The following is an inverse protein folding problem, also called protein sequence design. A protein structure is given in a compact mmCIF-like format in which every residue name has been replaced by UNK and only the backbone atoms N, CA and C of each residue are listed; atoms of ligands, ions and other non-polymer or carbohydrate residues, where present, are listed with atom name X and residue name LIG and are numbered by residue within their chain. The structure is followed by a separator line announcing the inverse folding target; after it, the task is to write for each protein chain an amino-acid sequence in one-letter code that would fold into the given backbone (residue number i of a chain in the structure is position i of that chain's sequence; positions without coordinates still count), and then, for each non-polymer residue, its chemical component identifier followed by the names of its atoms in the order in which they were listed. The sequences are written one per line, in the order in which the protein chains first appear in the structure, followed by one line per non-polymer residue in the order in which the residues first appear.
data_IF_044816912657
#
_entry.id   IF_044816912657
#
_cell.length_a   1.000
_cell.length_b   1.000
_cell.length_c   1.000
_cell.angle_alpha   90.00
_cell.angle_beta   90.00
_cell.angle_gamma   90.00
#
_symmetry.space_group_name_H-M   'P 1'
#
loop_
_entity.id
_entity.type
_entity.pdbx_description
1 polymer ?
#
# COMPACT_ATOMS: atom_id res chain seq x y z
N UNK A 1 8.67 -25.21 -14.14
CA UNK A 1 8.69 -24.70 -12.73
C UNK A 1 9.54 -25.68 -12.15
N UNK A 2 9.87 -24.76 -11.10
CA UNK A 2 11.00 -25.29 -10.30
C UNK A 2 10.47 -25.27 -8.31
N UNK A 3 11.25 -25.80 -7.75
CA UNK A 3 11.00 -25.64 -6.43
C UNK A 3 11.58 -24.60 -5.48
N UNK A 4 10.60 -24.10 -4.71
CA UNK A 4 10.88 -22.21 -3.58
C UNK A 4 12.29 -23.35 -3.32
N UNK A 5 13.27 -22.84 -2.63
CA UNK A 5 14.16 -22.80 -1.83
C UNK A 5 14.00 -22.81 -0.22
N UNK A 6 12.86 -22.54 0.27
CA UNK A 6 12.31 -22.39 1.45
C UNK A 6 12.05 -23.62 2.00
N UNK A 7 12.45 -23.73 3.60
CA UNK A 7 11.90 -25.52 4.24
C UNK A 7 10.84 -26.09 3.59
N UNK A 8 9.59 -25.26 3.08
CA UNK A 8 8.39 -26.04 2.65
C UNK A 8 8.33 -26.34 1.47
N UNK A 9 10.00 -25.79 0.49
CA UNK A 9 9.63 -26.74 -0.90
C UNK A 9 8.61 -26.65 -1.78
N UNK A 10 7.80 -25.45 -1.74
CA UNK A 10 6.53 -25.29 -3.14
C UNK A 10 7.18 -25.38 -4.13
N UNK A 11 6.46 -26.18 -4.69
CA UNK A 11 6.61 -26.11 -6.92
C UNK A 11 5.63 -24.57 -6.66
N UNK A 12 6.57 -23.96 -7.41
CA UNK A 12 6.42 -22.80 -8.18
C UNK A 12 6.79 -22.10 -9.48
N UNK A 13 6.23 -21.37 -9.93
CA UNK A 13 6.63 -20.38 -11.18
C UNK A 13 7.15 -19.43 -11.35
N UNK A 14 7.36 -18.85 -9.94
CA UNK A 14 7.82 -17.55 -9.24
C UNK A 14 9.07 -18.15 -9.15
N UNK A 15 9.84 -16.71 -10.00
CA UNK A 15 11.21 -16.49 -9.92
C UNK A 15 12.19 -15.21 -9.12
N UNK A 16 12.65 -14.74 -8.58
CA UNK A 16 13.25 -13.87 -7.95
C UNK A 16 14.48 -13.80 -8.68
N UNK A 17 14.47 -11.83 -9.55
CA UNK A 17 15.15 -11.76 -10.54
C UNK A 17 16.47 -11.04 -9.57
N UNK A 18 16.39 -10.40 -8.80
CA UNK A 18 17.60 -10.12 -7.65
C UNK A 18 18.60 -11.39 -7.64
N UNK A 19 17.75 -12.08 -6.68
CA UNK A 19 18.32 -13.56 -6.04
C UNK A 19 18.51 -14.73 -6.92
N UNK A 20 17.72 -14.38 -8.25
CA UNK A 20 18.05 -15.86 -8.97
C UNK A 20 17.78 -17.21 -8.59
N UNK A 21 16.54 -17.25 -8.04
CA UNK A 21 16.15 -18.60 -7.20
C UNK A 21 14.59 -18.40 -7.48
N UNK A 22 14.45 -19.53 -7.43
CA UNK A 22 12.67 -20.12 -7.43
C UNK A 22 11.98 -19.46 -6.29
N UNK A 23 10.97 -18.74 -6.44
CA UNK A 23 10.20 -17.97 -4.97
C UNK A 23 8.93 -18.54 -4.85
N UNK A 24 8.53 -18.96 -3.46
CA UNK A 24 6.96 -19.17 -3.39
C UNK A 24 6.42 -17.90 -2.66
N UNK A 25 4.47 -17.84 -2.63
CA UNK A 25 4.22 -16.49 -2.24
C UNK A 25 4.33 -16.25 -0.96
N UNK A 26 4.56 -17.10 -0.15
CA UNK A 26 5.18 -16.99 0.98
C UNK A 26 6.52 -16.28 1.40
N UNK A 27 7.36 -16.66 0.87
CA UNK A 27 8.71 -16.01 1.03
C UNK A 27 8.91 -14.68 -0.31
N UNK A 28 7.83 -14.68 -0.94
CA UNK A 28 7.68 -13.00 -1.89
C UNK A 28 7.21 -11.95 -0.78
N UNK A 29 5.99 -12.77 0.19
CA UNK A 29 5.42 -11.85 1.26
C UNK A 29 6.62 -11.44 2.68
N UNK A 30 7.64 -12.44 2.97
CA UNK A 30 8.41 -12.76 4.51
C UNK A 30 9.59 -12.25 3.88
N UNK A 31 10.42 -11.97 2.85
CA UNK A 31 12.12 -12.22 2.64
C UNK A 31 12.00 -11.84 1.62
N UNK A 32 11.19 -11.36 0.17
CA UNK A 32 11.14 -10.93 -1.46
C UNK A 32 10.42 -9.61 -1.49
N UNK A 33 9.97 -9.07 -0.22
CA UNK A 33 8.84 -8.08 -0.79
C UNK A 33 9.00 -7.07 -1.37
N UNK A 34 10.59 -6.61 -1.65
CA UNK A 34 10.74 -5.38 -2.51
C UNK A 34 11.69 -5.82 -3.86
N UNK A 35 11.88 -7.22 -3.77
CA UNK A 35 12.69 -8.04 -5.25
C UNK A 35 11.28 -7.86 -6.08
N UNK A 36 12.26 -7.60 -7.21
CA UNK A 36 11.48 -8.17 -9.00
C UNK A 36 11.11 -9.58 -8.79
N UNK A 37 10.19 -10.06 -9.12
CA UNK A 37 9.75 -11.61 -9.09
C UNK A 37 8.63 -11.82 -10.07
N UNK A 38 8.92 -12.46 -11.11
CA UNK A 38 7.85 -12.82 -12.23
C UNK A 38 7.96 -14.42 -12.22
N UNK A 39 7.64 -14.19 -13.74
CA UNK A 39 7.71 -16.09 -14.03
C UNK A 39 8.77 -16.53 -14.34
N UNK A 40 9.07 -17.69 -14.29
CA UNK A 40 10.53 -18.68 -14.75
C UNK A 40 10.53 -18.22 -16.19
N UNK A 41 9.89 -18.42 -16.54
CA UNK A 41 9.29 -18.43 -18.09
C UNK A 41 10.21 -17.23 -18.52
N UNK A 42 9.38 -16.30 -18.29
CA UNK A 42 10.15 -14.70 -18.39
C UNK A 42 11.39 -14.67 -18.27
N UNK A 43 12.00 -14.69 -17.21
CA UNK A 43 13.41 -14.86 -16.83
C UNK A 43 14.39 -15.57 -17.96
N UNK A 44 13.28 -16.64 -18.31
CA UNK A 44 14.74 -17.70 -19.48
C UNK A 44 14.53 -16.84 -20.80
N UNK A 45 13.39 -16.00 -20.95
CA UNK A 45 13.68 -15.18 -22.42
C UNK A 45 14.39 -13.64 -22.65
N UNK A 46 14.07 -12.95 -21.16
CA UNK A 46 15.01 -11.97 -20.53
C UNK A 46 15.07 -11.90 -18.99
N UNK A 47 16.48 -11.95 -18.79
CA UNK A 47 16.90 -11.82 -17.46
C UNK A 47 16.96 -10.72 -16.92
N UNK A 48 16.93 -9.40 -17.89
CA UNK A 48 16.96 -8.23 -17.85
C UNK A 48 16.02 -7.74 -16.93
N UNK A 49 16.02 -6.47 -15.61
CA UNK A 49 15.09 -6.30 -14.63
C UNK A 49 15.27 -5.06 -14.82
N UNK A 50 14.01 -4.70 -14.11
CA UNK A 50 14.15 -2.57 -14.05
C UNK A 50 13.65 -2.70 -12.26
N UNK A 51 15.06 -1.73 -11.19
CA UNK A 51 14.28 -1.90 -9.88
C UNK A 51 13.55 -0.99 -9.75
N UNK A 52 13.63 -0.06 -10.63
CA UNK A 52 12.48 1.23 -10.27
C UNK A 52 11.28 1.16 -10.69
N UNK A 53 10.37 2.00 -9.70
CA UNK A 53 8.58 1.82 -9.91
C UNK A 53 8.21 2.71 -10.84
N UNK A 54 7.90 2.24 -11.86
CA UNK A 54 7.53 2.43 -12.98
C UNK A 54 6.37 3.68 -12.93
N UNK A 55 5.71 4.00 -11.77
CA UNK A 55 5.11 5.22 -11.60
C UNK A 55 5.91 6.87 -11.69
N UNK A 56 7.23 6.80 -10.74
CA UNK A 56 7.80 7.41 -10.57
C UNK A 56 9.71 7.29 -11.18
N UNK A 57 9.31 6.05 -11.53
CA UNK A 57 11.10 6.00 -11.91
C UNK A 57 11.97 6.00 -11.09
N UNK A 58 11.98 6.14 -9.99
CA UNK A 58 12.70 5.52 -9.03
C UNK A 58 12.89 4.31 -8.27
N UNK A 59 14.06 3.95 -7.56
CA UNK A 59 14.46 3.19 -6.79
C UNK A 59 13.19 2.29 -6.16
N UNK A 60 12.90 0.76 -6.23
CA UNK A 60 11.80 0.55 -5.26
C UNK A 60 12.19 0.52 -3.84
N UNK A 61 13.54 0.42 -3.64
CA UNK A 61 14.32 0.07 -2.45
C UNK A 61 13.86 1.44 -1.52
N UNK A 62 13.89 2.28 -2.00
CA UNK A 62 14.02 3.84 -1.13
C UNK A 62 12.66 4.33 -0.11
N UNK A 63 11.65 3.65 -0.83
CA UNK A 63 10.21 3.91 -0.31
C UNK A 63 9.73 2.63 0.12
N UNK A 64 8.67 2.96 1.29
CA UNK A 64 7.88 1.68 1.23
C UNK A 64 6.90 1.53 -0.50
N UNK A 65 6.71 -0.20 -0.17
CA UNK A 65 6.51 -0.97 -1.77
C UNK A 65 5.13 -1.62 -0.97
N UNK A 66 4.17 -1.79 -2.38
CA UNK A 66 2.78 -2.82 -2.39
C UNK A 66 3.29 -3.59 -3.68
N UNK A 67 3.40 -4.90 -3.43
CA UNK A 67 2.83 -5.90 -4.46
C UNK A 67 1.31 -6.41 -4.83
N UNK A 68 1.51 -6.25 -6.18
CA UNK A 68 0.12 -6.25 -6.38
C UNK A 68 -0.38 -8.34 -6.59
N UNK A 69 -1.68 -8.34 -7.06
CA UNK A 69 -1.39 -9.89 -7.10
C UNK A 69 -0.91 -10.21 -8.61
N UNK A 70 -1.14 -9.38 -9.20
CA UNK A 70 -0.24 -9.61 -10.36
C UNK A 70 1.45 -9.96 -10.58
N UNK A 71 1.88 -9.67 -9.25
CA UNK A 71 2.89 -9.56 -8.69
C UNK A 71 3.98 -8.59 -8.75
N UNK A 72 3.27 -7.66 -9.41
CA UNK A 72 4.42 -6.52 -9.72
C UNK A 72 3.85 -5.43 -8.79
N UNK A 73 5.20 -4.62 -8.61
CA UNK A 73 5.53 -3.63 -7.25
C UNK A 73 5.92 -1.84 -7.44
N UNK A 74 5.03 -1.39 -6.78
CA UNK A 74 5.01 0.06 -7.20
C UNK A 74 5.38 0.75 -5.14
N UNK A 75 5.74 1.79 -5.46
CA UNK A 75 5.93 2.65 -4.68
C UNK A 75 4.43 2.54 -3.98
N UNK A 76 4.01 2.30 -2.79
CA UNK A 76 2.83 2.89 -1.54
C UNK A 76 2.02 4.22 -2.11
N UNK A 77 2.83 4.86 -1.78
CA UNK A 77 2.87 6.61 -2.04
C UNK A 77 2.21 6.69 -3.38
N UNK A 78 2.82 6.11 -4.38
CA UNK A 78 2.77 6.49 -6.12
C UNK A 78 1.30 5.76 -6.29
N UNK A 79 1.54 4.78 -5.91
CA UNK A 79 0.18 3.91 -5.85
C UNK A 79 -1.42 4.81 -5.45
N UNK A 80 -0.94 4.87 -3.73
CA UNK A 80 -2.13 5.90 -3.37
C UNK A 80 -1.99 7.32 -4.35
N UNK A 81 -1.48 8.03 -4.64
CA UNK A 81 -1.37 9.33 -5.89
C UNK A 81 -2.21 9.06 -6.78
N UNK A 82 -1.83 7.94 -7.40
CA UNK A 82 -2.58 7.80 -8.63
C UNK A 82 -4.49 6.88 -8.66
N UNK A 83 -4.19 6.35 -7.36
CA UNK A 83 -5.29 6.00 -7.08
C UNK A 83 -6.74 7.12 -6.50
N UNK A 84 -6.22 8.33 -5.93
CA UNK A 84 -6.63 9.84 -5.58
C UNK A 84 -6.68 10.31 -6.76
N UNK A 85 -5.80 10.67 -7.53
CA UNK A 85 -6.37 11.04 -9.49
C UNK A 85 -7.95 10.84 -9.89
N UNK A 86 -8.27 9.10 -10.17
CA UNK A 86 -9.13 8.90 -10.09
C UNK A 86 -10.78 9.42 -9.67
N UNK A 87 -11.39 9.23 -10.55
CA UNK A 87 -13.10 9.94 -9.80
C UNK A 87 -12.87 8.91 -8.38
N UNK A 88 -13.76 9.97 -7.53
CA UNK A 88 -14.56 8.89 -6.21
C UNK A 88 -15.42 8.22 -6.52
N UNK A 89 -16.08 7.91 -7.75
CA UNK A 89 -17.35 7.00 -8.06
C UNK A 89 -16.67 5.76 -9.16
N UNK A 90 -15.36 5.61 -9.33
CA UNK A 90 -14.55 4.82 -9.71
C UNK A 90 -14.85 3.65 -9.02
N UNK A 91 -15.33 2.60 -9.90
CA UNK A 91 -15.71 1.34 -9.34
C UNK A 91 -14.36 0.48 -9.00
N UNK A 92 -14.26 -0.53 -8.27
CA UNK A 92 -13.19 -1.31 -7.76
C UNK A 92 -12.28 -2.15 -9.22
N UNK A 93 -13.20 -2.15 -10.17
CA UNK A 93 -12.59 -2.80 -11.50
C UNK A 93 -11.58 -1.43 -12.22
N UNK A 94 -12.16 -0.63 -11.86
CA UNK A 94 -11.47 0.60 -12.93
C UNK A 94 -10.30 1.29 -12.19
N UNK A 95 -9.55 0.68 -11.35
CA UNK A 95 -8.40 0.99 -10.15
C UNK A 95 -7.70 -1.09 -11.19
N UNK A 96 -7.04 -0.59 -12.01
CA UNK A 96 -6.30 -1.28 -12.61
C UNK A 96 -4.25 -1.21 -12.53
N UNK A 97 -3.44 -2.09 -12.11
CA UNK A 97 -2.36 -2.28 -12.75
C UNK A 97 -1.65 -1.08 -13.87
N UNK A 98 -0.85 -0.51 -13.54
CA UNK A 98 0.05 0.31 -14.44
C UNK A 98 0.57 -0.22 -15.72
N UNK A 99 1.30 -1.48 -14.86
CA UNK A 99 1.86 -2.40 -15.82
C UNK A 99 1.27 -3.27 -16.71
N UNK A 100 0.53 -4.44 -16.14
CA UNK A 100 -0.47 -5.30 -16.73
C UNK A 100 -2.53 -5.22 -17.08
N UNK A 101 -2.33 -4.20 -16.36
CA UNK A 101 -3.96 -3.50 -16.76
C UNK A 101 -4.85 -4.60 -15.98
N UNK A 102 -4.00 -5.36 -15.04
CA UNK A 102 -4.80 -6.30 -14.29
C UNK A 102 -5.86 -5.57 -13.08
N UNK A 103 -7.04 -6.00 -12.07
CA UNK A 103 -7.39 -5.59 -11.32
C UNK A 103 -6.62 -5.33 -10.07
N UNK A 104 -6.53 -4.07 -9.33
CA UNK A 104 -5.79 -4.11 -8.21
C UNK A 104 -6.53 -4.63 -6.92
N UNK A 105 -7.57 -5.01 -6.89
CA UNK A 105 -8.35 -5.24 -5.97
C UNK A 105 -8.28 -7.06 -6.05
N UNK A 106 -7.88 -7.61 -5.29
CA UNK A 106 -8.04 -9.46 -5.06
C UNK A 106 -8.89 -9.59 -5.29
N UNK A 107 -9.40 -10.51 -5.92
CA UNK A 107 -11.16 -11.59 -5.58
C UNK A 107 -11.03 -11.99 -4.20
N UNK A 108 -12.66 -11.59 -3.97
CA UNK A 108 -12.61 -12.15 -2.51
C UNK A 108 -12.22 -13.81 -2.37
N UNK A 109 -12.91 -14.91 -3.32
CA UNK A 109 -12.81 -15.91 -3.14
C UNK A 109 -11.02 -16.62 -3.59
N UNK A 110 -9.97 -15.43 -3.39
CA UNK A 110 -8.38 -15.12 -3.64
C UNK A 110 -7.95 -15.69 -2.18
N UNK A 111 -7.08 -17.41 -2.20
CA UNK A 111 -6.33 -17.36 -0.82
C UNK A 111 -5.63 -17.83 -1.38
N UNK A 112 -4.68 -16.17 -0.95
CA UNK A 112 -2.99 -16.48 -1.47
C UNK A 112 -2.46 -15.02 -0.14
N UNK A 113 -0.93 -15.53 0.33
CA UNK A 113 -0.41 -14.59 0.99
C UNK A 113 -0.10 -13.48 0.87
N UNK A 114 -0.03 -12.87 -0.66
CA UNK A 114 -0.28 -11.64 -1.35
C UNK A 114 -0.73 -11.01 -1.53
N UNK A 115 -2.48 -12.00 -1.84
CA UNK A 115 -3.50 -10.92 -1.61
C UNK A 115 -3.99 -10.89 0.01
N UNK A 116 -3.63 -11.67 0.95
CA UNK A 116 -4.34 -11.11 2.05
C UNK A 116 -2.97 -9.87 2.87
N UNK A 117 -2.07 -9.96 2.28
CA UNK A 117 -1.30 -8.33 2.81
C UNK A 117 -1.49 -7.23 1.88
N UNK A 118 -1.87 -7.69 0.45
CA UNK A 118 -2.71 -6.62 -0.27
C UNK A 118 -3.98 -5.86 0.36
N UNK A 119 -4.98 -6.75 0.83
CA UNK A 119 -6.06 -6.62 1.48
C UNK A 119 -6.23 -5.46 2.78
N UNK A 120 -4.90 -5.70 3.31
CA UNK A 120 -4.16 -5.20 4.47
C UNK A 120 -4.07 -4.14 4.66
N UNK A 121 -3.19 -3.84 3.89
CA UNK A 121 -2.60 -2.57 2.76
C UNK A 121 -3.88 -1.86 2.77
N UNK A 122 -4.78 -2.10 1.55
CA UNK A 122 -5.74 -1.68 0.79
C UNK A 122 -6.76 -1.30 2.25
N UNK A 123 -6.83 -1.98 2.92
CA UNK A 123 -8.06 -1.51 4.15
C UNK A 123 -7.42 -0.40 5.26
N UNK A 124 -6.63 0.13 4.90
CA UNK A 124 -5.85 1.40 5.85
C UNK A 124 -6.06 2.96 4.59
N UNK A 125 -6.26 2.85 3.54
CA UNK A 125 -7.03 3.39 2.81
C UNK A 125 -8.56 4.27 2.16
N UNK A 126 -8.76 4.86 2.19
CA UNK A 126 -10.64 5.14 1.95
C UNK A 126 -10.83 4.73 0.60
N UNK A 127 -9.98 5.39 -0.27
CA UNK A 127 -10.91 4.31 -1.88
C UNK A 127 -10.59 3.16 -1.92
N UNK A 128 -9.83 2.06 -1.32
CA UNK A 128 -9.87 1.28 -1.23
C UNK A 128 -10.12 0.25 -0.45
N UNK A 129 -11.22 1.31 0.57
CA UNK A 129 -12.23 0.66 1.48
C UNK A 129 -13.23 0.14 0.97
N UNK A 130 -14.02 1.58 0.13
CA UNK A 130 -14.89 1.59 -0.82
C UNK A 130 -14.53 0.38 -1.91
N UNK A 131 -13.57 0.03 -2.52
CA UNK A 131 -13.49 -0.97 -2.86
C UNK A 131 -13.44 -2.19 -2.73
N UNK A 132 -13.20 -2.89 -1.44
CA UNK A 132 -13.19 -3.72 -0.48
C UNK A 132 -14.73 -3.88 -0.26
N UNK A 133 -15.72 -2.34 -0.07
CA UNK A 133 -16.53 -3.24 0.79
C UNK A 133 -16.77 -2.73 1.88
N UNK A 134 -15.51 -2.49 2.89
CA UNK A 134 -15.45 -1.95 3.94
C UNK A 134 -15.88 -0.39 4.59
N UNK A 135 -16.44 -0.04 5.43
CA UNK A 135 -17.21 0.85 6.12
C UNK A 135 -15.51 2.14 6.13
N UNK A 136 -16.16 3.06 5.24
CA UNK A 136 -14.88 4.25 5.46
C UNK A 136 -14.45 4.59 7.20
N UNK A 137 -13.02 4.89 6.79
CA UNK A 137 -12.72 5.75 8.04
C UNK A 137 -13.05 7.71 8.39
N UNK A 138 -13.87 7.45 9.68
CA UNK A 138 -13.82 8.68 9.60
C UNK A 138 -12.89 9.48 10.03
N UNK A 139 -12.08 10.33 8.99
CA UNK A 139 -11.09 11.39 9.08
C UNK A 139 -11.37 12.52 9.98
N UNK A 140 -11.36 12.14 11.71
CA UNK A 140 -11.73 13.06 12.84
C UNK A 140 -10.02 13.19 12.80
N UNK A 141 -9.71 14.77 12.46
CA UNK A 141 -9.01 15.73 12.96
C UNK A 141 -7.57 15.41 13.85
N UNK A 142 -6.51 14.67 12.96
CA UNK A 142 -4.71 14.62 13.23
C UNK A 142 -5.05 16.45 13.53
N UNK A 143 -5.64 16.89 14.67
CA UNK A 143 -4.97 18.13 15.59
C UNK A 143 -4.00 18.27 16.02
N UNK A 144 -2.77 17.81 16.14
CA UNK A 144 -1.51 17.93 16.99
C UNK A 144 -2.05 18.64 17.84
N UNK A 145 -2.58 18.42 19.49
CA UNK A 145 -2.34 18.97 20.29
C UNK A 145 -0.95 18.75 21.17
N UNK A 146 0.18 20.37 20.56
CA UNK A 146 1.18 20.34 21.72
C UNK A 146 0.78 20.87 22.63
N UNK A 147 0.44 19.91 23.50
CA UNK A 147 -0.13 20.70 24.99
C UNK A 147 1.20 21.65 25.71
N UNK A 148 0.33 22.54 25.50
CA UNK A 148 1.56 23.74 26.44
C UNK A 148 0.37 24.38 27.89
N UNK A 149 0.63 23.50 29.10
CA UNK A 149 -0.25 23.85 30.54
C UNK A 149 0.20 25.25 30.87
N UNK A 150 -0.33 25.77 31.00
CA UNK A 150 -0.23 26.58 32.24
C UNK A 150 -1.83 27.36 32.74
N UNK A 151 -2.33 26.81 33.65
CA UNK A 151 -3.36 27.08 34.88
C UNK A 151 -2.95 27.88 35.73
N UNK A 152 -2.87 28.97 35.89
CA UNK A 152 -3.65 29.93 37.25
C UNK A 152 -4.38 31.13 36.87
N UNK A 153 -5.46 31.32 37.46
CA UNK A 153 -6.32 31.56 38.18
C UNK A 153 -6.34 33.27 38.45
N UNK A 154 -7.44 33.96 38.56
CA UNK A 154 -8.11 34.83 40.02
C UNK A 154 -9.06 35.52 39.12
N UNK A 155 -10.20 34.76 39.63
CA UNK A 155 -11.60 35.78 40.49
C UNK A 155 -11.16 36.85 40.02
N UNK A 156 -11.54 38.53 39.93
CA UNK A 156 -12.05 39.19 40.43
C UNK A 156 -13.31 40.08 40.14
N UNK A 157 -14.22 40.76 40.42
CA UNK A 157 -15.26 41.03 40.38
C UNK A 157 -15.50 42.36 40.87
N UNK A 158 -16.00 43.64 39.93
CA UNK A 158 -16.14 45.06 39.96
C UNK A 158 -16.30 45.97 39.46
N UNK A 159 -17.68 46.23 38.94
CA UNK A 159 -17.94 47.33 37.70
C UNK A 159 -17.91 48.81 38.51
N UNK A 160 -17.38 49.86 38.05
CA UNK A 160 -18.13 51.38 38.67
C UNK A 160 -18.80 51.59 37.41
N UNK A 161 -20.06 51.82 37.29
CA UNK A 161 -20.71 53.11 37.61
C UNK A 161 -21.35 54.30 36.74
N UNK A 162 -22.27 54.50 36.11
CA UNK A 162 -22.81 55.54 35.08
C UNK A 162 -22.63 56.66 35.97
N UNK A 163 -21.81 57.85 35.44
CA UNK A 163 -21.54 58.89 36.06
C UNK A 163 -21.96 60.02 34.39
N UNK A 164 -23.10 60.74 34.65
CA UNK A 164 -23.68 61.83 33.83
C UNK A 164 -22.69 63.01 33.60
N UNK A 165 -22.38 63.17 32.29
CA UNK A 165 -22.82 64.86 31.94
C UNK A 165 -22.62 64.52 30.31
#
# INVERSE_FOLDING_TARGET
MGLCKCPKRKVTNLFCFEHRVNVCENCIVANHAKCIVQSYLQWLQDSDYNPNCRLCNTLLATKETVRLVCYDLFHWSCLNEMANQLPKNTAPAGYQCPSCQGAIFPPANLVSPVASVLREKLSTVNWARAGLGLPLIDEAETVQETDSPDTTDYTDWRPPEMGLL
#
